data_IF_921801095989
#
_entry.id   IF_921801095989
#
_cell.length_a   1.000
_cell.length_b   1.000
_cell.length_c   1.000
_cell.angle_alpha   90.00
_cell.angle_beta   90.00
_cell.angle_gamma   90.00
#
_symmetry.space_group_name_H-M   'P 1'
#
loop_
_entity.id
_entity.type
_entity.pdbx_description
1 polymer ?
#
# COMPACT_ATOMS: atom_id res chain seq x y z
N UNK A 1 6.95 4.85 -22.39
CA UNK A 1 6.86 3.42 -22.25
C UNK A 1 5.82 2.88 -23.11
N UNK A 2 6.60 1.82 -24.13
CA UNK A 2 5.68 0.83 -25.12
C UNK A 2 5.08 -0.37 -24.67
N UNK A 3 5.44 -0.97 -23.89
CA UNK A 3 4.95 -2.24 -23.52
C UNK A 3 4.05 -2.18 -22.68
N UNK A 4 4.07 -0.63 -21.42
CA UNK A 4 3.30 -0.41 -20.24
C UNK A 4 2.00 0.38 -21.45
N UNK A 5 2.07 0.95 -22.28
CA UNK A 5 0.99 1.24 -22.65
C UNK A 5 0.69 0.37 -23.71
N UNK A 6 1.02 -0.66 -24.36
CA UNK A 6 0.33 -1.53 -25.28
C UNK A 6 -0.64 -2.74 -24.53
N UNK A 7 -0.03 -3.15 -23.27
CA UNK A 7 -0.26 -4.06 -21.83
C UNK A 7 -0.85 -3.21 -21.00
N UNK A 8 -0.92 -2.55 -20.81
CA UNK A 8 -1.73 -2.00 -19.40
C UNK A 8 -2.83 -0.88 -19.90
N UNK A 9 -2.31 0.53 -20.23
CA UNK A 9 -2.62 1.67 -20.64
C UNK A 9 -3.62 1.52 -21.54
N UNK A 10 -3.67 1.08 -22.58
CA UNK A 10 -4.87 0.53 -23.74
C UNK A 10 -6.14 -0.19 -23.10
N UNK A 11 -5.66 -1.62 -22.09
CA UNK A 11 -6.14 -2.33 -22.49
C UNK A 11 -6.64 -2.24 -20.90
N UNK A 12 -6.74 -0.87 -20.06
CA UNK A 12 -7.27 -0.76 -18.60
C UNK A 12 -7.92 0.85 -18.38
N UNK A 13 -8.31 0.67 -17.50
CA UNK A 13 -8.89 2.58 -16.83
C UNK A 13 -7.84 3.29 -16.43
N UNK A 14 -7.59 4.70 -17.35
CA UNK A 14 -6.51 5.70 -16.92
C UNK A 14 -7.36 6.84 -15.80
N UNK A 15 -6.45 6.58 -14.91
CA UNK A 15 -6.37 7.91 -13.51
C UNK A 15 -6.20 8.84 -14.09
N UNK A 16 -6.01 9.82 -14.79
CA UNK A 16 -5.43 11.23 -15.34
C UNK A 16 -5.20 11.92 -13.50
N UNK A 17 -6.20 12.01 -12.98
CA UNK A 17 -5.62 12.85 -11.59
C UNK A 17 -5.88 11.55 -10.73
N UNK A 18 -4.85 10.73 -10.37
CA UNK A 18 -4.53 9.96 -9.11
C UNK A 18 -3.41 11.10 -8.40
N UNK A 19 -3.55 10.74 -7.04
CA UNK A 19 -2.96 11.53 -6.37
C UNK A 19 -2.59 10.36 -5.08
N UNK A 20 -1.67 10.49 -4.63
CA UNK A 20 -1.20 9.30 -3.31
C UNK A 20 -1.75 10.30 -2.19
N UNK A 21 -1.72 9.34 -0.90
CA UNK A 21 -2.23 9.64 0.04
C UNK A 21 -1.06 10.97 0.97
N UNK A 22 0.01 10.79 0.44
CA UNK A 22 1.34 11.47 0.98
C UNK A 22 2.35 11.04 -0.04
N UNK A 23 3.79 12.00 -0.32
CA UNK A 23 4.57 11.81 -0.68
C UNK A 23 6.41 11.25 -0.16
N UNK A 24 5.96 10.22 0.77
CA UNK A 24 6.40 9.82 1.66
C UNK A 24 6.25 7.76 1.34
N UNK A 25 7.19 7.12 1.35
CA UNK A 25 6.88 5.56 0.78
C UNK A 25 5.97 4.93 2.01
N UNK A 26 6.65 5.02 3.16
CA UNK A 26 5.98 3.73 4.47
C UNK A 26 4.68 4.72 4.10
N UNK A 27 4.15 5.26 4.67
CA UNK A 27 2.99 6.13 5.07
C UNK A 27 2.07 6.14 3.58
N UNK A 28 2.28 6.08 2.36
CA UNK A 28 1.83 6.49 1.53
C UNK A 28 0.98 4.53 1.02
N UNK A 29 2.58 3.62 1.00
CA UNK A 29 2.14 2.32 1.18
C UNK A 29 1.48 1.67 2.14
N UNK A 30 1.55 2.19 3.83
CA UNK A 30 0.61 1.45 4.27
C UNK A 30 -0.92 2.26 4.61
N UNK A 31 -0.79 3.61 3.71
CA UNK A 31 -2.34 3.86 4.14
C UNK A 31 -2.95 3.15 2.38
N UNK A 32 -2.36 3.24 1.35
CA UNK A 32 -3.07 1.88 0.30
C UNK A 32 -3.67 0.85 0.72
N UNK A 33 -2.20 -0.20 1.34
CA UNK A 33 -2.58 -1.85 2.26
C UNK A 33 -4.24 -1.85 3.00
N UNK A 34 -4.03 -0.81 3.68
CA UNK A 34 -4.91 -0.84 4.85
C UNK A 34 -6.15 0.11 4.86
N UNK A 35 -6.54 0.89 3.95
CA UNK A 35 -7.79 1.70 3.39
C UNK A 35 -7.58 3.21 4.74
N UNK A 36 -6.47 3.07 5.35
CA UNK A 36 -6.48 4.02 6.41
C UNK A 36 -5.91 5.43 6.29
N UNK A 37 -6.15 6.59 6.07
CA UNK A 37 -5.21 7.72 6.65
C UNK A 37 -4.68 7.86 7.55
N UNK A 38 -3.56 8.54 7.52
CA UNK A 38 -2.54 8.87 8.49
C UNK A 38 -2.01 8.32 9.39
N UNK A 39 -2.36 6.46 9.24
CA UNK A 39 -1.68 5.89 10.61
C UNK A 39 0.07 6.24 10.71
N UNK A 40 0.74 6.12 9.67
CA UNK A 40 2.42 6.79 10.14
C UNK A 40 2.39 7.98 9.59
N UNK A 41 1.84 9.07 9.84
CA UNK A 41 1.95 10.48 9.56
C UNK A 41 3.10 10.97 9.97
N UNK A 42 3.23 10.56 11.44
CA UNK A 42 4.87 10.68 12.36
C UNK A 42 6.06 10.62 10.72
N UNK A 43 6.10 11.51 10.23
CA UNK A 43 7.15 11.63 9.60
C UNK A 43 8.51 12.00 9.98
N UNK A 44 8.74 11.23 11.25
CA UNK A 44 9.66 12.23 12.00
C UNK A 44 10.43 11.04 12.99
N UNK A 45 9.37 9.94 12.76
CA UNK A 45 10.21 8.87 13.89
C UNK A 45 10.56 7.89 13.33
N UNK A 46 11.92 7.69 13.40
CA UNK A 46 12.79 6.13 12.51
C UNK A 46 11.52 5.06 12.05
N UNK A 47 11.54 4.50 11.04
CA UNK A 47 11.31 3.27 10.90
C UNK A 47 10.72 2.48 12.07
N UNK A 48 11.68 1.95 12.62
CA UNK A 48 11.62 1.44 13.73
C UNK A 48 9.77 1.49 14.75
N UNK A 49 9.74 2.78 15.12
CA UNK A 49 8.88 3.46 15.93
C UNK A 49 7.37 3.42 14.90
N UNK A 50 7.74 3.57 13.63
CA UNK A 50 6.84 3.51 13.09
C UNK A 50 5.89 2.31 12.49
N UNK A 51 6.76 1.22 12.64
CA UNK A 51 6.59 -0.27 12.57
C UNK A 51 5.97 -0.63 13.96
N UNK A 52 6.55 -0.17 15.09
CA UNK A 52 5.41 -0.52 16.78
C UNK A 52 4.24 -0.08 16.38
N UNK A 53 4.03 1.32 16.21
CA UNK A 53 2.40 1.79 16.07
C UNK A 53 1.84 1.00 15.12
N UNK A 54 2.27 0.73 13.82
CA UNK A 54 1.57 -0.17 12.95
C UNK A 54 1.26 -1.75 13.77
N UNK A 55 2.07 -2.25 14.45
CA UNK A 55 1.49 -3.80 15.27
C UNK A 55 0.56 -3.57 16.08
N UNK A 56 0.99 -2.48 16.86
CA UNK A 56 0.34 -1.95 18.09
C UNK A 56 -1.59 -1.47 18.03
N UNK A 57 -1.09 -1.05 16.32
CA UNK A 57 -2.81 -0.54 16.23
C UNK A 57 -3.82 -2.15 15.40
N UNK A 58 -3.23 -2.91 15.41
CA UNK A 58 -3.54 -4.92 14.97
C UNK A 58 -3.08 -4.30 13.40
N UNK A 59 -2.41 -3.64 13.11
CA UNK A 59 -2.58 -3.14 11.33
C UNK A 59 -2.06 -4.21 10.25
N UNK A 60 -1.21 -5.25 11.11
CA UNK A 60 -0.21 -6.24 10.65
C UNK A 60 -1.42 -7.60 10.25
N UNK A 61 -2.12 -7.64 10.79
CA UNK A 61 -3.16 -8.53 10.34
C UNK A 61 -4.53 -8.29 9.64
N UNK A 62 -4.59 -6.80 9.56
CA UNK A 62 -5.64 -6.39 9.33
C UNK A 62 -5.27 -5.58 8.29
N UNK A 63 -4.70 -5.97 7.16
CA UNK A 63 -4.32 -5.59 5.72
C UNK A 63 -4.49 -6.57 4.48
N UNK A 64 -4.88 -5.66 3.24
CA UNK A 64 -5.35 -6.23 1.95
C UNK A 64 -4.80 -7.59 1.55
N UNK A 65 -3.55 -7.66 1.40
CA UNK A 65 -3.13 -9.35 1.26
C UNK A 65 -3.78 -10.52 2.53
N UNK A 66 -3.96 -10.44 3.96
CA UNK A 66 -4.46 -11.01 4.81
C UNK A 66 -5.53 -11.06 3.97
N UNK A 67 -6.36 -10.17 3.69
CA UNK A 67 -7.82 -10.78 3.31
C UNK A 67 -8.04 -11.41 2.08
N UNK A 68 -7.27 -11.29 1.35
CA UNK A 68 -7.01 -12.05 0.14
C UNK A 68 -6.52 -13.36 0.54
N UNK A 69 -5.85 -13.77 1.22
CA UNK A 69 -5.07 -15.34 1.78
C UNK A 69 -6.75 -15.59 3.20
N UNK A 70 -7.18 -14.94 3.55
CA UNK A 70 -8.59 -15.43 4.23
C UNK A 70 -9.70 -15.82 3.26
N UNK A 71 -9.83 -15.46 2.09
CA UNK A 71 -10.55 -15.51 1.22
C UNK A 71 -10.26 -16.80 0.14
N UNK A 72 -8.92 -17.39 0.52
CA UNK A 72 -8.13 -18.54 -0.51
C UNK A 72 -7.44 -18.15 -1.12
N UNK A 73 -7.05 -17.12 -1.52
CA UNK A 73 -6.42 -16.68 -2.98
C UNK A 73 -4.66 -16.55 -2.21
N UNK A 74 -4.43 -17.50 -3.30
CA UNK A 74 -2.60 -17.21 -3.13
C UNK A 74 -2.01 -15.62 -3.16
N UNK A 75 -1.89 -15.40 -2.12
CA UNK A 75 -0.75 -13.87 -2.23
C UNK A 75 0.06 -13.83 -2.19
N UNK A 76 1.20 -13.53 -3.04
CA UNK A 76 2.69 -13.46 -3.32
C UNK A 76 3.34 -12.36 -3.40
N UNK A 77 4.97 -12.08 -2.96
CA UNK A 77 5.27 -10.52 -2.43
C UNK A 77 6.45 -10.83 -3.26
N UNK A 78 6.82 -9.56 -4.44
CA UNK A 78 8.41 -9.35 -4.55
C UNK A 78 8.30 -8.23 -4.92
N UNK A 79 9.70 -7.64 -4.48
CA UNK A 79 10.46 -6.01 -4.75
C UNK A 79 9.81 -5.79 -3.66
N UNK A 80 10.02 -4.26 -3.38
CA UNK A 80 9.97 -3.41 -2.11
C UNK A 80 8.05 -3.13 -2.62
#
# INVERSE_FOLDING_TARGET
>A
MPLLKKYIADEGTRFERHYATTAQCCPSRTSLWTGKQHIIRTALTSARRAWVKFVAQNLNDHYFPIWLTNTQYNAYYTGK
#
